data_IF_773644040969
#
_entry.id   IF_773644040969
#
_cell.length_a   1.000
_cell.length_b   1.000
_cell.length_c   1.000
_cell.angle_alpha   90.00
_cell.angle_beta   90.00
_cell.angle_gamma   90.00
#
_symmetry.space_group_name_H-M   'P 1'
#
loop_
_entity.id
_entity.type
_entity.pdbx_description
1 polymer ?
#
# COMPACT_ATOMS: atom_id res chain seq x y z
N UNK A 1 6.70 7.19 -27.48
CA UNK A 1 5.58 6.90 -26.91
C UNK A 1 4.48 7.87 -26.16
N UNK A 2 3.77 8.66 -26.59
CA UNK A 2 3.07 9.58 -26.24
C UNK A 2 1.04 8.95 -25.66
N UNK A 3 1.08 8.11 -25.58
CA UNK A 3 -0.22 7.72 -24.69
C UNK A 3 -0.54 8.09 -23.60
N UNK A 4 -1.75 8.60 -23.07
CA UNK A 4 -1.53 9.84 -21.92
C UNK A 4 -2.69 8.35 -21.32
N UNK A 5 -1.71 8.31 -20.19
CA UNK A 5 -2.11 7.10 -19.03
C UNK A 5 -3.50 7.05 -18.49
N UNK A 6 -4.35 6.14 -18.28
CA UNK A 6 -5.66 6.20 -18.28
C UNK A 6 -5.89 5.65 -16.46
N UNK A 7 -6.49 6.60 -15.60
CA UNK A 7 -6.58 5.47 -14.55
C UNK A 7 -8.23 5.47 -14.21
N UNK A 8 -8.36 4.34 -13.40
CA UNK A 8 -9.96 3.87 -13.42
C UNK A 8 -10.26 4.57 -12.15
N UNK A 9 -11.37 5.36 -11.80
CA UNK A 9 -11.98 6.23 -11.48
C UNK A 9 -12.36 5.16 -9.76
N UNK A 10 -11.18 5.55 -8.92
CA UNK A 10 -10.91 5.06 -7.85
C UNK A 10 -11.74 6.21 -6.65
N UNK A 11 -12.59 5.68 -6.14
CA UNK A 11 -13.19 6.59 -4.89
C UNK A 11 -13.39 5.15 -3.33
N UNK A 12 -12.24 6.17 -2.70
CA UNK A 12 -12.77 5.29 -1.41
C UNK A 12 -12.86 6.26 -0.06
N UNK A 13 -13.31 6.19 0.96
CA UNK A 13 -13.71 6.69 1.92
C UNK A 13 -12.17 5.91 3.31
N UNK A 14 -11.42 6.89 3.74
CA UNK A 14 -10.31 6.27 4.45
C UNK A 14 -10.31 7.17 5.47
N UNK A 15 -10.27 6.81 7.13
CA UNK A 15 -10.27 7.58 8.16
C UNK A 15 -8.81 7.57 8.73
N UNK A 16 -8.33 8.38 8.74
CA UNK A 16 -6.44 8.73 9.45
C UNK A 16 -6.58 8.24 11.06
N UNK A 17 -7.44 8.76 11.58
CA UNK A 17 -7.59 8.91 13.09
C UNK A 17 -7.74 7.37 13.61
N UNK A 18 -8.15 6.47 12.89
CA UNK A 18 -8.50 4.82 13.23
C UNK A 18 -7.53 4.15 13.14
N UNK A 19 -6.08 4.68 12.31
CA UNK A 19 -4.71 3.91 12.45
C UNK A 19 -4.10 4.08 13.08
N UNK A 20 -4.77 5.15 14.80
CA UNK A 20 -4.20 4.86 15.71
C UNK A 20 -4.47 3.70 16.72
N UNK A 21 -5.48 3.11 16.55
CA UNK A 21 -6.14 2.28 16.86
C UNK A 21 -4.88 1.14 17.42
N UNK A 22 -5.03 -0.08 18.96
CA UNK A 22 -4.20 -0.62 19.25
C UNK A 22 -3.85 -1.30 17.77
N UNK A 23 -2.85 -2.16 18.15
CA UNK A 23 -2.77 -3.74 17.04
C UNK A 23 -3.45 -4.77 17.30
N UNK A 24 -3.81 -5.51 16.84
CA UNK A 24 -4.24 -6.73 16.97
C UNK A 24 -3.48 -7.76 16.84
N UNK A 25 -3.78 -8.65 18.17
CA UNK A 25 -2.30 -9.66 17.68
C UNK A 25 -2.75 -10.65 17.00
N UNK A 26 -1.75 -11.47 16.06
CA UNK A 26 -2.09 -12.29 15.79
C UNK A 26 -2.33 -13.91 16.70
N UNK A 27 -3.06 -14.66 16.29
CA UNK A 27 -3.26 -15.94 17.22
C UNK A 27 -2.13 -16.79 16.85
N UNK A 28 -1.54 -16.73 15.81
CA UNK A 28 -0.35 -17.83 15.18
C UNK A 28 0.84 -16.23 14.87
N UNK A 29 2.14 -16.39 15.26
CA UNK A 29 2.93 -15.53 14.48
C UNK A 29 3.64 -15.92 13.79
N UNK A 30 3.95 -15.23 12.78
CA UNK A 30 4.63 -15.72 11.39
C UNK A 30 6.28 -15.28 11.10
N UNK A 31 7.00 -16.09 10.65
CA UNK A 31 8.19 -15.40 10.78
C UNK A 31 8.53 -14.58 9.75
N UNK A 32 8.53 -13.46 10.00
CA UNK A 32 8.92 -12.08 9.22
C UNK A 32 10.01 -12.10 8.11
N UNK A 33 11.17 -13.30 7.81
CA UNK A 33 11.69 -13.34 6.57
C UNK A 33 10.63 -13.47 5.74
N UNK A 34 9.62 -13.98 5.43
CA UNK A 34 8.64 -14.62 4.73
C UNK A 34 8.92 -12.59 3.90
N UNK A 35 8.23 -11.67 4.46
CA UNK A 35 8.14 -10.52 3.55
C UNK A 35 9.13 -10.37 2.78
N UNK A 36 10.38 -10.60 2.52
CA UNK A 36 11.51 -10.69 1.79
C UNK A 36 11.57 -11.69 1.13
N UNK A 37 11.44 -13.16 1.38
CA UNK A 37 11.81 -13.64 0.43
C UNK A 37 10.90 -13.94 -0.57
N UNK A 38 9.62 -14.21 -0.01
CA UNK A 38 8.08 -14.51 -0.54
C UNK A 38 6.86 -14.16 -0.35
N UNK A 39 6.32 -13.34 -0.56
CA UNK A 39 5.29 -12.55 -0.19
C UNK A 39 3.87 -13.46 0.00
N UNK A 40 4.13 -14.29 -1.82
CA UNK A 40 3.05 -15.04 -1.85
C UNK A 40 2.66 -16.20 -0.20
N UNK A 41 3.80 -16.65 0.09
CA UNK A 41 3.92 -17.78 1.20
C UNK A 41 3.40 -16.90 2.80
N UNK A 42 3.94 -15.61 2.50
CA UNK A 42 3.50 -14.64 3.84
C UNK A 42 2.01 -14.16 3.69
N UNK A 43 1.45 -14.18 2.49
CA UNK A 43 -0.09 -14.47 2.34
C UNK A 43 -0.88 -15.38 3.07
N UNK A 44 -0.21 -16.70 2.12
CA UNK A 44 -0.73 -17.93 2.75
C UNK A 44 -0.76 -18.10 4.38
N UNK A 45 0.16 -17.67 4.58
CA UNK A 45 0.19 -17.54 6.47
C UNK A 45 -0.76 -16.35 7.24
N UNK A 46 -0.91 -15.26 6.57
CA UNK A 46 -1.60 -14.37 7.23
C UNK A 46 -3.27 -14.91 6.89
N UNK A 47 -3.51 -15.09 5.47
CA UNK A 47 -5.18 -15.47 5.28
C UNK A 47 -5.79 -15.64 6.23
N UNK A 48 -6.11 -16.48 7.28
CA UNK A 48 -6.97 -17.11 8.29
C UNK A 48 -6.89 -16.13 9.47
N UNK A 49 -6.07 -15.46 9.31
CA UNK A 49 -6.35 -13.89 10.44
C UNK A 49 -6.32 -12.56 10.00
N UNK A 50 -5.90 -12.35 8.52
CA UNK A 50 -5.98 -11.45 7.77
C UNK A 50 -6.46 -11.30 6.17
N UNK A 51 -7.65 -11.28 6.38
CA UNK A 51 -8.38 -11.27 4.96
C UNK A 51 -7.94 -10.51 3.77
N UNK A 52 -7.77 -11.06 2.39
CA UNK A 52 -7.94 -10.45 1.23
C UNK A 52 -6.33 -9.95 1.52
N UNK A 53 -5.24 -10.35 2.26
CA UNK A 53 -3.61 -9.81 2.30
C UNK A 53 -3.26 -10.43 0.99
N UNK A 54 -3.34 -11.05 0.06
CA UNK A 54 -2.86 -11.11 -1.24
C UNK A 54 -3.18 -10.23 -1.93
N UNK A 55 -4.59 -9.30 -1.65
CA UNK A 55 -4.36 -8.15 -2.41
C UNK A 55 -3.59 -6.51 -1.47
N UNK A 56 -2.76 -6.98 -1.20
CA UNK A 56 -1.74 -6.12 -0.46
C UNK A 56 -0.36 -5.95 -1.07
N UNK A 57 0.32 -4.68 -0.91
CA UNK A 57 1.81 -4.91 -1.57
C UNK A 57 2.42 -4.18 -0.72
N UNK A 58 3.72 -4.79 -0.23
CA UNK A 58 4.66 -4.42 0.98
C UNK A 58 5.80 -3.68 0.22
N UNK A 59 5.73 -2.47 1.27
CA UNK A 59 6.07 -0.95 0.85
C UNK A 59 7.42 -1.47 1.98
N UNK A 60 8.54 -1.44 0.98
CA UNK A 60 10.06 -1.60 1.73
C UNK A 60 10.42 -0.04 2.54
N UNK A 61 10.02 1.12 1.19
CA UNK A 61 10.48 2.46 1.65
C UNK A 61 9.45 3.00 3.06
N UNK A 62 8.62 2.88 2.99
CA UNK A 62 7.70 3.10 4.47
C UNK A 62 7.88 2.59 5.63
N UNK A 63 8.39 1.29 5.47
CA UNK A 63 8.89 -0.03 6.46
C UNK A 63 9.86 0.53 7.56
N UNK A 64 9.59 0.14 8.57
CA UNK A 64 10.95 0.80 9.23
C UNK A 64 10.73 -0.78 10.25
N UNK A 65 12.28 -0.29 11.14
CA UNK A 65 12.62 -1.53 12.32
C UNK A 65 11.39 -1.99 13.16
N UNK A 66 10.48 -3.32 13.35
CA UNK A 66 9.79 -3.82 14.10
C UNK A 66 8.77 -3.31 13.47
N UNK A 67 8.23 -2.80 11.72
CA UNK A 67 6.94 -2.66 11.15
C UNK A 67 7.03 -2.74 10.21
N UNK A 68 6.45 -3.58 9.40
CA UNK A 68 6.27 -3.78 8.38
C UNK A 68 4.93 -3.12 7.27
N UNK A 69 4.60 -2.06 6.39
CA UNK A 69 4.02 -1.07 5.76
C UNK A 69 3.62 -2.23 4.53
N UNK A 70 2.26 -2.38 4.09
CA UNK A 70 1.79 -2.54 3.20
C UNK A 70 0.10 -1.99 2.72
N UNK A 71 0.23 -1.54 1.43
CA UNK A 71 -0.85 -0.94 0.79
C UNK A 71 -1.63 -2.09 -0.09
N UNK A 72 -3.00 -1.57 0.30
CA UNK A 72 -4.05 -2.43 -0.28
C UNK A 72 -4.08 -2.04 -1.99
N UNK A 73 -4.35 -3.12 -2.71
CA UNK A 73 -4.32 -3.00 -4.24
C UNK A 73 -5.51 -2.48 -4.87
N UNK A 74 -5.73 -1.99 -5.45
CA UNK A 74 -7.19 -1.86 -6.30
C UNK A 74 -6.63 -2.36 -7.89
N UNK A 75 -8.27 -3.45 -7.98
CA UNK A 75 -7.53 -4.30 -9.28
C UNK A 75 -6.72 -5.14 -9.44
N UNK A 76 -5.51 -5.06 -8.21
CA UNK A 76 -4.56 -5.74 -8.43
C UNK A 76 -3.23 -5.16 -8.94
N UNK A 77 -3.60 -3.83 -9.26
CA UNK A 77 -2.56 -3.03 -9.99
C UNK A 77 -2.09 -1.50 -9.46
N UNK A 78 -2.91 -1.16 -8.74
CA UNK A 78 -3.04 0.24 -7.89
C UNK A 78 -2.76 0.37 -6.61
N UNK A 79 -2.07 0.55 -5.85
CA UNK A 79 -1.94 0.52 -4.69
C UNK A 79 -2.07 1.96 -4.35
N UNK A 80 -3.00 2.12 -2.85
CA UNK A 80 -3.39 3.26 -2.26
C UNK A 80 -2.54 3.59 -1.30
N UNK A 81 -1.36 4.70 -1.47
CA UNK A 81 -0.86 4.82 -0.50
C UNK A 81 -0.75 4.93 0.54
N UNK A 82 -2.17 5.84 0.77
CA UNK A 82 -2.43 6.78 1.87
C UNK A 82 -3.10 5.99 2.76
N UNK A 83 -3.08 4.43 2.25
CA UNK A 83 -4.42 3.39 3.10
C UNK A 83 -2.96 2.40 3.61
N UNK A 84 -2.50 1.88 4.78
CA UNK A 84 -1.16 1.54 5.14
C UNK A 84 -2.06 0.22 6.32
N UNK A 85 -1.46 -0.93 5.82
CA UNK A 85 -1.60 -2.16 6.80
C UNK A 85 -0.52 -2.20 7.14
N UNK A 86 -0.27 -2.04 8.36
CA UNK A 86 0.96 -2.17 9.28
C UNK A 86 1.46 -4.08 9.87
N UNK A 87 2.14 -4.04 9.36
CA UNK A 87 2.43 -5.58 10.00
C UNK A 87 3.29 -5.04 11.24
N UNK A 88 3.26 -5.65 12.65
CA UNK A 88 4.24 -5.86 13.81
C UNK A 88 5.40 -6.61 14.05
N UNK A 89 6.04 -6.37 13.37
CA UNK A 89 7.67 -7.36 14.01
C UNK A 89 8.20 -7.20 15.49
N UNK A 90 8.37 -8.31 15.80
CA UNK A 90 8.95 -8.45 17.05
C UNK A 90 9.81 -10.03 17.52
N UNK A 91 11.27 -10.14 17.84
CA UNK A 91 12.00 -11.68 17.55
C UNK A 91 11.90 -11.92 16.61
N UNK A 92 11.68 -11.35 15.54
CA UNK A 92 12.17 -12.04 13.65
C UNK A 92 10.66 -12.81 13.80
N UNK A 93 9.58 -12.51 13.67
CA UNK A 93 8.11 -12.97 14.00
C UNK A 93 6.97 -11.69 13.75
N UNK A 94 6.81 -11.91 13.01
CA UNK A 94 5.22 -10.87 12.94
C UNK A 94 4.47 -11.42 13.70
N UNK A 95 3.62 -10.33 14.65
CA UNK A 95 3.08 -10.58 16.31
C UNK A 95 1.96 -10.10 16.15
N UNK A 96 1.67 -9.01 15.79
CA UNK A 96 0.14 -8.36 15.13
C UNK A 96 0.16 -7.25 14.52
N UNK A 97 -0.99 -6.86 13.90
CA UNK A 97 -1.42 -5.96 12.71
C UNK A 97 -2.06 -4.92 13.04
N UNK A 98 -2.06 -3.90 12.51
CA UNK A 98 -2.91 -2.50 12.52
C UNK A 98 -3.61 -2.46 11.41
N UNK A 99 -5.06 -2.74 10.58
CA UNK A 99 -6.46 -2.90 9.89
C UNK A 99 -6.50 -1.47 9.25
N UNK A 100 -6.33 -0.94 8.37
CA UNK A 100 -6.67 0.14 8.22
C UNK A 100 -8.32 0.06 7.71
N UNK A 101 -8.61 0.59 8.68
CA UNK A 101 -10.68 0.92 8.24
C UNK A 101 -10.48 1.69 7.00
N UNK A 102 -10.64 0.77 5.48
CA UNK A 102 -11.55 1.23 4.46
C UNK A 102 -12.99 0.89 3.76
N UNK A 103 -13.43 2.03 3.46
CA UNK A 103 -14.76 1.79 2.63
C UNK A 103 -14.65 1.85 1.38
N UNK A 104 -14.14 1.08 0.31
CA UNK A 104 -14.05 1.22 -0.94
C UNK A 104 -15.72 1.24 -1.27
N UNK A 105 -15.82 2.53 -2.09
CA UNK A 105 -16.99 3.06 -2.74
C UNK A 105 -17.61 2.19 -3.56
N UNK A 106 -18.47 1.63 -4.11
CA UNK A 106 -18.54 0.94 -5.70
C UNK A 106 -18.20 2.30 -6.46
N UNK A 107 -17.67 1.73 -7.29
CA UNK A 107 -17.31 2.62 -8.60
C UNK A 107 -18.41 2.91 -9.20
N UNK A 108 -19.32 3.89 -9.45
CA UNK A 108 -20.49 4.22 -10.62
C UNK A 108 -19.74 4.60 -11.42
N UNK A 109 -19.78 3.56 -12.52
CA UNK A 109 -20.26 3.62 -13.71
C UNK A 109 -19.60 4.44 -14.27
N UNK A 110 -18.14 4.01 -15.32
CA UNK A 110 -17.67 4.84 -16.86
C UNK A 110 -16.92 6.11 -16.80
N UNK A 111 -16.50 6.21 -16.53
CA UNK A 111 -15.91 7.64 -16.52
C UNK A 111 -14.00 7.47 -16.15
N UNK A 112 -13.60 6.96 -16.95
CA UNK A 112 -11.87 6.31 -17.14
C UNK A 112 -11.43 8.56 -16.39
N UNK A 113 -10.41 8.39 -15.85
CA UNK A 113 -9.94 9.75 -15.65
C UNK A 113 -8.47 9.84 -16.28
N UNK A 114 -8.73 10.97 -17.27
CA UNK A 114 -7.36 11.18 -17.88
C UNK A 114 -6.02 12.06 -17.33
N UNK A 115 -5.23 10.77 -16.60
CA UNK A 115 -4.24 11.55 -15.61
C UNK A 115 -2.92 12.18 -16.37
N UNK A 116 -2.58 13.09 -15.68
CA UNK A 116 -1.26 13.80 -16.23
C UNK A 116 -0.40 12.23 -16.74
N UNK A 117 0.03 12.97 -17.87
CA UNK A 117 1.78 12.12 -18.30
C UNK A 117 2.72 11.93 -16.92
N UNK A 118 3.57 11.24 -17.10
CA UNK A 118 4.42 11.27 -16.06
C UNK A 118 5.57 12.79 -16.43
N UNK A 119 5.55 12.66 -18.49
CA UNK A 119 6.85 13.57 -18.41
C UNK A 119 6.13 15.02 -17.63
N UNK A 120 4.83 15.11 -17.85
CA UNK A 120 4.16 16.74 -17.11
C UNK A 120 4.68 16.52 -15.70
N UNK A 121 4.11 15.61 -15.45
CA UNK A 121 4.04 15.78 -13.78
C UNK A 121 5.88 15.92 -13.37
N UNK A 122 6.57 15.23 -13.78
CA UNK A 122 7.64 15.48 -13.79
C UNK A 122 8.20 16.56 -13.85
N UNK A 123 8.09 17.29 -14.97
CA UNK A 123 8.20 18.76 -15.46
C UNK A 123 7.70 19.89 -14.27
N UNK A 124 6.56 19.91 -14.09
CA UNK A 124 6.02 20.29 -12.20
C UNK A 124 6.97 20.34 -11.61
N UNK A 125 7.50 19.20 -11.14
CA UNK A 125 8.40 18.95 -9.98
C UNK A 125 9.79 19.70 -10.06
N UNK A 126 10.39 19.27 -10.87
CA UNK A 126 12.15 19.72 -11.45
C UNK A 126 11.75 20.96 -11.33
N UNK A 127 10.59 22.27 -11.89
CA UNK A 127 10.97 23.41 -11.90
C UNK A 127 10.40 24.09 -10.11
N UNK A 128 9.76 23.00 -9.16
CA UNK A 128 9.58 23.35 -7.83
C UNK A 128 10.86 23.09 -6.59
N UNK A 129 11.33 22.07 -7.15
CA UNK A 129 11.52 21.09 -5.88
C UNK A 129 13.02 20.32 -6.46
N UNK A 130 13.50 20.53 -7.61
CA UNK A 130 14.72 20.26 -7.73
C UNK A 130 15.74 20.80 -7.80
N UNK A 131 17.39 21.10 -7.63
CA UNK A 131 18.14 21.27 -7.43
C UNK A 131 18.59 21.30 -8.91
N UNK A 132 19.66 22.53 -9.72
CA UNK A 132 20.38 22.12 -10.47
C UNK A 132 21.11 21.29 -10.63
N UNK A 133 21.24 20.57 -12.02
CA UNK A 133 21.94 18.88 -12.29
C UNK A 133 21.33 17.57 -12.08
N UNK A 134 20.16 17.98 -11.06
CA UNK A 134 19.54 16.29 -10.51
C UNK A 134 18.96 15.82 -11.82
N UNK A 135 18.96 14.32 -11.56
CA UNK A 135 18.99 13.26 -12.72
C UNK A 135 17.61 12.40 -12.10
N UNK A 136 16.77 12.34 -13.05
CA UNK A 136 15.23 11.78 -12.49
C UNK A 136 14.77 11.10 -13.61
#
# INVERSE_FOLDING_TARGET
PASTPQLPNITYRYSAEEQNEPPIKLDVPIDSKLIYSSFTDLSKALESQIPDIANYRFDSQESEVGKFVLHPLVQNQWSLFRVKLELINSDQKIVAYRWPKIEIGTSSSDKEQKVLPASQALSSLIEKYFPADSVV
#
